data_IF_660148205784
#
_entry.id   IF_660148205784
#
_cell.length_a   1.000
_cell.length_b   1.000
_cell.length_c   1.000
_cell.angle_alpha   90.00
_cell.angle_beta   90.00
_cell.angle_gamma   90.00
#
_symmetry.space_group_name_H-M   'P 1'
#
loop_
_entity.id
_entity.type
_entity.pdbx_description
1 polymer ?
#
# COMPACT_ATOMS: atom_id res chain seq x y z
N UNK A 1 34.22 -22.86 -1.71
CA UNK A 1 34.86 -22.34 -3.00
C UNK A 1 34.08 -21.46 -3.62
N UNK A 2 34.32 -20.02 -3.81
CA UNK A 2 33.70 -18.89 -4.51
C UNK A 2 34.57 -19.42 -5.63
N UNK A 3 33.99 -19.62 -6.76
CA UNK A 3 34.35 -19.73 -8.34
C UNK A 3 34.66 -18.58 -8.91
N UNK A 4 36.49 -18.05 -9.36
CA UNK A 4 36.50 -16.44 -9.35
C UNK A 4 36.07 -16.47 -10.85
N UNK A 5 35.33 -16.98 -11.65
CA UNK A 5 35.00 -17.18 -13.00
C UNK A 5 33.76 -16.39 -12.67
N UNK A 6 32.47 -16.67 -11.72
CA UNK A 6 31.49 -15.82 -11.82
C UNK A 6 31.27 -14.73 -11.29
N UNK A 7 32.64 -14.15 -10.24
CA UNK A 7 32.82 -13.30 -10.04
C UNK A 7 32.88 -12.00 -10.70
N UNK A 8 34.21 -12.44 -11.94
CA UNK A 8 34.11 -11.99 -13.12
C UNK A 8 33.01 -11.57 -13.55
N UNK A 9 32.32 -12.13 -14.04
CA UNK A 9 30.79 -12.11 -14.57
C UNK A 9 29.46 -10.89 -14.35
N UNK A 10 29.97 -11.30 -13.03
CA UNK A 10 29.19 -10.49 -12.69
C UNK A 10 29.31 -9.15 -12.22
N UNK A 11 30.29 -8.68 -12.28
CA UNK A 11 31.27 -7.43 -12.04
C UNK A 11 31.03 -6.99 -13.13
N UNK A 12 31.26 -7.58 -14.40
CA UNK A 12 31.21 -6.65 -15.80
C UNK A 12 29.77 -7.06 -16.06
N UNK A 13 28.76 -7.69 -15.53
CA UNK A 13 27.20 -7.73 -15.86
C UNK A 13 26.92 -6.28 -15.11
N UNK A 14 27.32 -5.63 -13.80
CA UNK A 14 27.06 -5.14 -12.81
C UNK A 14 27.51 -3.15 -13.70
N UNK A 15 29.14 -3.75 -14.19
CA UNK A 15 29.44 -2.59 -14.40
C UNK A 15 28.75 -1.76 -16.28
N UNK A 16 28.50 -2.40 -17.10
CA UNK A 16 27.57 -2.77 -18.07
C UNK A 16 26.36 -2.17 -17.59
N UNK A 17 25.66 -2.34 -16.66
CA UNK A 17 24.45 -1.72 -16.62
C UNK A 17 24.60 -0.53 -16.05
N UNK A 18 25.65 0.13 -15.40
CA UNK A 18 25.63 1.04 -14.72
C UNK A 18 26.44 2.05 -16.02
N UNK A 19 27.11 1.99 -16.56
CA UNK A 19 27.22 2.56 -17.90
C UNK A 19 26.78 2.70 -18.84
N UNK A 20 25.74 1.98 -19.37
CA UNK A 20 24.53 2.23 -19.87
C UNK A 20 23.62 2.88 -19.21
N UNK A 21 23.25 2.92 -18.02
CA UNK A 21 22.25 3.95 -16.99
C UNK A 21 23.17 5.37 -17.33
N UNK A 22 24.42 5.28 -17.44
CA UNK A 22 25.30 6.93 -17.53
C UNK A 22 24.99 7.52 -19.09
N UNK A 23 25.20 6.62 -19.91
CA UNK A 23 25.24 6.62 -21.27
C UNK A 23 23.99 6.78 -22.31
N UNK A 24 22.80 5.84 -21.42
CA UNK A 24 21.35 6.16 -21.75
C UNK A 24 21.06 7.85 -20.77
N UNK A 25 21.07 8.72 -21.51
CA UNK A 25 20.34 9.73 -20.72
C UNK A 25 18.51 9.30 -20.85
N UNK A 26 17.87 8.86 -19.90
CA UNK A 26 16.65 8.16 -19.39
C UNK A 26 16.23 9.54 -20.20
N UNK A 27 15.36 9.35 -21.27
CA UNK A 27 14.72 10.98 -22.25
C UNK A 27 14.39 11.52 -21.02
N UNK A 28 14.93 12.81 -20.75
CA UNK A 28 14.32 13.66 -20.08
C UNK A 28 13.20 14.20 -20.85
N UNK A 29 11.85 13.53 -20.44
CA UNK A 29 10.83 13.64 -21.30
C UNK A 29 10.69 15.32 -20.79
N UNK A 30 10.74 16.12 -22.10
CA UNK A 30 10.97 17.64 -21.45
C UNK A 30 10.03 18.10 -20.76
N UNK A 31 10.17 18.18 -19.51
CA UNK A 31 9.06 18.38 -18.07
C UNK A 31 8.40 19.61 -19.52
N UNK A 32 7.20 19.49 -19.66
CA UNK A 32 6.16 20.11 -20.78
C UNK A 32 6.36 21.67 -20.03
N UNK A 33 6.86 22.68 -20.33
CA UNK A 33 6.84 23.74 -19.62
C UNK A 33 5.45 24.70 -19.15
N UNK A 34 4.17 24.02 -20.64
CA UNK A 34 3.65 24.94 -20.49
C UNK A 34 2.50 23.53 -19.49
N UNK A 35 2.59 22.88 -18.35
CA UNK A 35 1.62 22.36 -17.95
C UNK A 35 0.57 23.49 -17.74
N UNK A 36 -0.37 23.44 -19.03
CA UNK A 36 -1.62 24.59 -18.76
C UNK A 36 -2.04 23.95 -17.19
N UNK A 37 -2.62 24.85 -16.61
CA UNK A 37 -2.82 24.38 -14.84
C UNK A 37 -4.35 23.27 -15.52
N UNK A 38 -4.03 22.36 -15.45
CA UNK A 38 -4.95 21.59 -15.46
C UNK A 38 -5.80 21.13 -14.45
N UNK A 39 -6.64 21.48 -14.05
CA UNK A 39 -7.93 21.94 -12.79
C UNK A 39 -8.27 19.95 -13.15
N UNK A 40 -8.58 19.63 -11.78
CA UNK A 40 -8.52 18.55 -11.40
C UNK A 40 -9.53 18.18 -12.08
N UNK A 41 -10.52 16.71 -12.12
CA UNK A 41 -11.75 16.88 -12.39
C UNK A 41 -12.68 17.18 -11.37
N UNK A 42 -13.48 17.56 -11.03
CA UNK A 42 -14.46 17.61 -10.09
C UNK A 42 -14.72 16.40 -9.54
N UNK A 43 -15.28 15.33 -10.11
CA UNK A 43 -15.30 14.20 -9.92
C UNK A 43 -14.25 13.57 -8.15
N UNK A 44 -13.17 14.53 -8.37
CA UNK A 44 -12.23 13.76 -7.70
C UNK A 44 -11.56 14.80 -6.53
N UNK A 45 -12.24 15.86 -6.55
CA UNK A 45 -12.43 16.93 -5.48
C UNK A 45 -12.94 16.52 -4.16
N UNK A 46 -12.22 16.18 -3.25
CA UNK A 46 -12.35 16.53 -1.98
C UNK A 46 -12.75 14.62 -1.64
N UNK A 47 -12.10 13.64 -2.56
CA UNK A 47 -12.31 12.64 -2.21
C UNK A 47 -11.00 12.12 -1.82
N UNK A 48 -11.17 10.76 -0.61
CA UNK A 48 -10.63 9.76 -0.63
C UNK A 48 -10.11 8.77 -1.90
N UNK A 49 -9.19 8.34 -2.78
CA UNK A 49 -8.95 8.16 -3.44
C UNK A 49 -7.96 6.41 -3.51
N UNK A 50 -7.92 5.81 -4.22
CA UNK A 50 -7.17 4.48 -3.86
C UNK A 50 -5.39 5.14 -4.31
N UNK A 51 -4.59 4.33 -3.92
CA UNK A 51 -3.27 4.63 -3.90
C UNK A 51 -3.28 4.78 -5.60
N UNK A 52 -2.81 3.82 -6.58
CA UNK A 52 -2.89 3.83 -8.08
C UNK A 52 -3.50 5.24 -8.13
N UNK A 53 -4.44 5.42 -8.25
CA UNK A 53 -5.20 7.32 -8.84
C UNK A 53 -4.40 8.06 -8.42
N UNK A 54 -4.99 7.90 -6.97
CA UNK A 54 -3.83 9.60 -6.18
C UNK A 54 -1.81 9.38 -7.56
N UNK A 55 -1.36 8.20 -7.09
CA UNK A 55 -0.38 8.14 -8.20
C UNK A 55 -0.32 8.98 -9.65
N UNK A 56 -1.67 8.12 -10.66
CA UNK A 56 -1.81 8.85 -11.48
C UNK A 56 -2.14 10.03 -11.40
N UNK A 57 -3.16 10.79 -10.72
CA UNK A 57 -3.46 12.47 -10.33
C UNK A 57 -2.49 13.08 -10.56
N UNK A 58 -0.78 12.65 -9.37
CA UNK A 58 -0.29 13.34 -8.85
C UNK A 58 0.51 13.54 -9.70
N UNK A 59 0.99 12.09 -11.04
CA UNK A 59 2.07 12.91 -12.04
C UNK A 59 0.83 13.72 -13.41
N UNK A 60 -0.47 13.40 -13.59
CA UNK A 60 -0.72 13.98 -14.52
C UNK A 60 -1.18 15.64 -14.13
N UNK A 61 -1.94 16.09 -13.12
CA UNK A 61 -1.78 17.01 -12.61
C UNK A 61 -0.79 17.78 -11.61
N UNK A 62 -0.05 17.61 -10.90
CA UNK A 62 0.56 17.55 -9.81
C UNK A 62 0.14 17.26 -8.59
N UNK A 63 1.66 17.43 -7.56
CA UNK A 63 1.52 17.02 -6.03
C UNK A 63 0.37 18.41 -5.72
N UNK A 64 1.20 19.99 -6.12
CA UNK A 64 0.16 20.67 -5.43
C UNK A 64 -1.60 21.14 -6.07
N UNK A 65 -1.38 20.52 -7.39
CA UNK A 65 -3.11 20.72 -7.67
C UNK A 65 -3.65 19.75 -7.01
N UNK A 66 -3.26 18.30 -6.64
CA UNK A 66 -3.74 17.45 -6.06
C UNK A 66 -4.08 17.79 -4.45
N UNK A 67 -3.12 18.21 -3.80
CA UNK A 67 -3.52 18.36 -2.17
C UNK A 67 -4.18 19.84 -2.11
N UNK A 68 -4.31 21.12 -3.42
CA UNK A 68 -5.21 21.99 -3.38
C UNK A 68 -6.92 21.68 -3.47
N UNK A 69 -6.92 20.86 -4.49
CA UNK A 69 -8.19 19.59 -4.61
C UNK A 69 -8.76 18.93 -3.24
N UNK A 70 -8.12 18.82 -2.40
CA UNK A 70 -8.38 17.90 -1.41
C UNK A 70 -8.50 16.45 -1.30
N UNK A 71 -7.63 16.03 -2.76
CA UNK A 71 -7.66 14.76 -2.79
C UNK A 71 -6.71 13.87 -1.75
N UNK A 72 -7.38 12.91 -0.79
CA UNK A 72 -6.76 12.08 0.18
C UNK A 72 -6.35 11.04 -0.50
N UNK A 73 -5.21 10.45 0.30
CA UNK A 73 -5.20 8.83 0.07
C UNK A 73 -6.42 7.89 0.81
N UNK A 74 -7.24 7.44 -0.04
CA UNK A 74 -8.09 6.19 1.20
C UNK A 74 -6.95 5.45 1.81
N UNK A 75 -6.72 5.28 2.73
CA UNK A 75 -5.64 4.60 3.35
C UNK A 75 -7.02 2.99 3.57
N UNK A 76 -6.41 1.99 3.07
CA UNK A 76 -7.45 0.94 3.23
C UNK A 76 -6.94 0.61 4.51
N UNK A 77 -8.21 0.39 5.09
CA UNK A 77 -8.48 0.71 6.45
C UNK A 77 -8.30 -0.99 6.76
N UNK A 78 -6.87 -1.50 7.08
CA UNK A 78 -6.89 -2.86 7.46
C UNK A 78 -7.33 -2.43 8.69
N UNK A 79 -8.66 -2.65 8.59
CA UNK A 79 -9.10 -3.65 9.56
C UNK A 79 -8.78 -4.55 10.56
N UNK A 80 -7.29 -4.37 10.78
CA UNK A 80 -6.54 -4.54 11.71
C UNK A 80 -6.50 -3.26 12.74
N UNK A 81 -8.02 -2.25 12.83
CA UNK A 81 -7.93 -1.58 14.08
C UNK A 81 -7.98 -2.94 15.15
N UNK A 82 -6.98 -2.63 16.48
CA UNK A 82 -6.97 -3.85 17.66
C UNK A 82 -8.44 -4.39 17.77
N UNK A 83 -8.96 -5.26 17.49
CA UNK A 83 -10.42 -5.57 17.70
C UNK A 83 -10.08 -6.75 18.68
N UNK A 84 -9.02 -6.48 19.64
CA UNK A 84 -8.81 -6.89 20.74
C UNK A 84 -9.87 -6.27 21.98
N UNK A 85 -10.46 -7.20 22.34
CA UNK A 85 -11.74 -6.55 23.84
C UNK A 85 -12.58 -5.94 23.42
N UNK A 86 -13.10 -6.90 22.06
CA UNK A 86 -15.02 -6.48 22.52
C UNK A 86 -15.54 -7.83 21.77
N UNK A 87 -17.18 -7.86 22.49
CA UNK A 87 -17.77 -8.79 21.73
C UNK A 87 -17.87 -9.08 20.46
N UNK A 88 -18.02 -11.19 20.63
CA UNK A 88 -17.94 -11.38 19.11
C UNK A 88 -19.34 -12.35 19.16
N UNK A 89 -19.55 -13.02 17.66
CA UNK A 89 -20.41 -14.10 17.90
C UNK A 89 -21.93 -13.50 18.41
N UNK A 90 -22.61 -12.38 18.93
CA UNK A 90 -23.97 -11.98 19.30
C UNK A 90 -23.73 -12.21 21.03
N UNK A 91 -22.55 -11.69 21.08
CA UNK A 91 -22.02 -11.50 22.60
C UNK A 91 -22.08 -12.41 23.68
N UNK A 92 -21.66 -13.81 22.44
CA UNK A 92 -21.15 -15.19 23.06
C UNK A 92 -19.59 -15.65 23.31
N UNK A 93 -19.01 -14.77 22.76
CA UNK A 93 -17.23 -14.63 22.44
C UNK A 93 -16.88 -13.34 22.82
N UNK A 94 -15.75 -13.66 23.16
CA UNK A 94 -14.55 -12.51 23.18
C UNK A 94 -13.77 -12.26 22.29
N UNK A 95 -13.31 -11.10 21.41
CA UNK A 95 -11.80 -11.39 20.52
C UNK A 95 -10.51 -10.87 21.42
N UNK A 96 -9.96 -12.04 20.92
CA UNK A 96 -8.46 -12.23 22.13
C UNK A 96 -7.63 -12.43 20.84
N UNK A 97 -6.29 -12.47 20.75
CA UNK A 97 -5.27 -13.03 20.13
C UNK A 97 -4.90 -13.94 20.34
N UNK A 98 -4.98 -14.80 21.69
CA UNK A 98 -5.49 -16.52 21.99
C UNK A 98 -6.09 -16.50 22.58
N UNK A 99 -7.04 -17.42 22.42
CA UNK A 99 -8.10 -18.31 23.15
C UNK A 99 -7.41 -18.59 24.61
N UNK A 100 -8.18 -18.92 25.40
CA UNK A 100 -7.48 -19.79 26.97
C UNK A 100 -8.09 -21.16 27.00
N UNK A 101 -6.91 -21.52 27.55
CA UNK A 101 -7.36 -23.06 27.71
C UNK A 101 -8.75 -23.63 27.74
N UNK A 102 -9.62 -23.08 28.25
CA UNK A 102 -11.00 -23.84 28.26
C UNK A 102 -12.11 -23.23 27.30
N UNK A 103 -10.86 -21.77 26.55
CA UNK A 103 -11.96 -21.12 25.40
C UNK A 103 -11.94 -22.27 24.29
N UNK A 104 -12.33 -22.08 22.72
CA UNK A 104 -12.24 -22.41 21.42
C UNK A 104 -12.42 -21.32 21.02
N UNK A 105 -11.66 -21.10 19.32
CA UNK A 105 -11.92 -20.41 18.24
C UNK A 105 -13.03 -20.51 17.55
N UNK A 106 -13.92 -19.96 17.35
CA UNK A 106 -15.33 -19.91 16.62
C UNK A 106 -14.54 -19.28 15.26
N UNK A 107 -15.07 -20.78 14.03
CA UNK A 107 -14.88 -20.21 12.38
C UNK A 107 -15.90 -19.73 11.89
N UNK A 108 -16.98 -19.83 12.43
CA UNK A 108 -18.32 -19.70 11.68
C UNK A 108 -18.45 -18.69 11.08
N UNK A 109 -17.73 -18.02 10.67
CA UNK A 109 -18.38 -16.87 9.63
C UNK A 109 -18.41 -15.14 10.15
N UNK A 110 -17.90 -14.78 11.12
CA UNK A 110 -17.71 -13.61 11.88
C UNK A 110 -16.17 -12.85 11.93
N UNK A 111 -15.59 -13.59 10.71
CA UNK A 111 -13.99 -13.31 10.89
C UNK A 111 -13.85 -11.61 10.72
N UNK A 112 -14.94 -10.60 9.88
CA UNK A 112 -14.56 -9.60 10.00
C UNK A 112 -14.92 -8.58 11.20
N UNK A 113 -15.44 -9.52 12.46
CA UNK A 113 -15.59 -8.67 13.89
C UNK A 113 -14.21 -8.59 14.93
N UNK A 114 -13.50 -9.57 14.67
CA UNK A 114 -12.37 -9.65 15.57
C UNK A 114 -11.01 -9.36 14.64
N UNK A 115 -11.20 -9.11 13.19
CA UNK A 115 -10.26 -8.80 12.46
C UNK A 115 -8.80 -9.73 12.17
N UNK A 116 -7.94 -9.64 13.34
CA UNK A 116 -6.60 -10.70 12.67
C UNK A 116 -6.77 -11.19 14.21
N UNK A 117 -7.75 -11.10 14.88
CA UNK A 117 -7.88 -12.17 16.25
C UNK A 117 -9.22 -12.82 16.39
N UNK A 118 -8.73 -13.76 17.31
CA UNK A 118 -9.93 -15.06 17.23
C UNK A 118 -11.15 -14.67 18.29
N UNK A 119 -12.13 -15.19 17.17
CA UNK A 119 -13.38 -14.95 18.20
C UNK A 119 -13.53 -16.38 19.36
N UNK A 120 -13.16 -16.04 20.69
CA UNK A 120 -12.99 -17.23 21.54
C UNK A 120 -14.56 -17.28 22.66
N UNK A 121 -14.66 -18.76 22.18
CA UNK A 121 -16.23 -18.79 23.04
C UNK A 121 -15.85 -20.10 23.78
N UNK A 122 -16.29 -19.31 24.97
CA UNK A 122 -15.97 -20.79 26.42
C UNK A 122 -17.08 -22.11 25.81
#
# INVERSE_FOLDING_TARGET
MTRPSLVRCYSLFFTALIVMAIICPAWSEEIPKSRKKRAIPIAYVGMAVAPQVFRWLVRAYGAAAVTAAGVTLRRVINRSRSNDNHSCYGNRGWCRSSCRSYEREYRGGNLGVCGSYKCCVT
#
